data_IF_512784501681
#
_entry.id   IF_512784501681
#
_cell.length_a   1.000
_cell.length_b   1.000
_cell.length_c   1.000
_cell.angle_alpha   90.00
_cell.angle_beta   90.00
_cell.angle_gamma   90.00
#
_symmetry.space_group_name_H-M   'P 1'
#
loop_
_entity.id
_entity.type
_entity.pdbx_description
1 polymer ?
#
# COMPACT_ATOMS: atom_id res chain seq x y z
N UNK A 1 10.46 20.14 21.64
CA UNK A 1 10.60 18.90 20.55
C UNK A 1 10.88 19.05 19.37
N UNK A 2 12.09 18.90 18.64
CA UNK A 2 12.55 19.48 17.34
C UNK A 2 11.80 19.15 16.05
N UNK A 3 11.15 20.36 15.53
CA UNK A 3 10.20 19.98 13.96
C UNK A 3 10.65 19.21 13.49
N UNK A 4 12.44 19.22 13.42
CA UNK A 4 13.07 18.36 11.99
C UNK A 4 13.16 16.85 12.67
N UNK A 5 12.76 16.61 13.89
CA UNK A 5 12.88 15.13 14.54
C UNK A 5 11.14 14.51 14.72
N UNK A 6 10.32 15.52 14.61
CA UNK A 6 8.89 15.38 14.62
C UNK A 6 8.66 14.50 13.03
N UNK A 7 9.24 15.14 11.83
CA UNK A 7 8.91 15.57 10.20
C UNK A 7 9.45 13.92 10.26
N UNK A 8 10.64 13.30 10.63
CA UNK A 8 11.30 12.33 10.44
C UNK A 8 10.38 11.28 11.09
N UNK A 9 9.74 11.43 12.00
CA UNK A 9 8.92 10.51 12.79
C UNK A 9 7.87 10.02 11.94
N UNK A 10 6.95 11.18 11.97
CA UNK A 10 5.92 11.41 10.99
C UNK A 10 6.64 10.28 9.87
N UNK A 11 7.19 11.00 8.53
CA UNK A 11 7.41 9.92 7.52
C UNK A 11 7.82 8.74 7.73
N UNK A 12 8.77 8.26 9.17
CA UNK A 12 8.65 6.58 9.24
C UNK A 12 7.59 6.15 8.94
N UNK A 13 6.32 6.85 10.16
CA UNK A 13 5.33 6.23 10.70
C UNK A 13 4.72 5.78 9.17
N UNK A 14 4.35 6.79 8.76
CA UNK A 14 4.03 6.95 7.08
C UNK A 14 3.95 6.12 6.28
N UNK A 15 5.59 5.60 6.22
CA UNK A 15 6.56 4.47 5.09
C UNK A 15 6.16 3.39 5.69
N UNK A 16 6.43 3.36 7.04
CA UNK A 16 5.72 1.85 7.92
C UNK A 16 4.34 1.29 7.51
N UNK A 17 2.82 2.39 7.16
CA UNK A 17 1.67 2.26 7.21
C UNK A 17 1.81 1.68 5.63
N UNK A 18 2.23 2.46 4.89
CA UNK A 18 2.46 2.09 3.39
C UNK A 18 2.84 0.72 2.96
N UNK A 19 4.05 0.25 3.63
CA UNK A 19 4.26 -0.96 3.49
C UNK A 19 3.20 -1.96 3.75
N UNK A 20 2.26 -2.01 5.10
CA UNK A 20 1.40 -3.24 5.28
C UNK A 20 0.49 -2.95 3.75
N UNK A 21 0.17 -1.30 3.78
CA UNK A 21 -1.16 -1.41 3.14
C UNK A 21 -0.74 -1.57 1.74
N UNK A 22 0.17 -1.63 1.31
CA UNK A 22 0.86 -2.52 -0.23
C UNK A 22 1.06 -3.68 -0.16
N UNK A 23 1.36 -4.74 1.03
CA UNK A 23 1.20 -6.10 1.31
C UNK A 23 -0.04 -6.63 1.15
N UNK A 24 -1.17 -5.47 1.82
CA UNK A 24 -2.67 -5.79 1.73
C UNK A 24 -3.11 -5.65 0.13
N UNK A 25 -2.86 -4.90 -0.64
CA UNK A 25 -2.85 -5.16 -1.86
C UNK A 25 -2.76 -6.39 -2.93
N UNK A 26 -1.16 -6.21 -2.03
CA UNK A 26 -0.67 -7.28 -3.38
C UNK A 26 -1.03 -8.88 -2.51
N UNK A 27 -1.47 -8.99 -1.24
CA UNK A 27 -1.89 -10.24 -1.22
C UNK A 27 -3.44 -10.32 -2.19
N UNK A 28 -4.30 -9.33 -1.88
CA UNK A 28 -5.52 -9.85 -2.48
C UNK A 28 -5.40 -9.32 -3.92
N UNK A 29 -4.64 -9.23 -4.44
CA UNK A 29 -4.29 -9.28 -6.00
C UNK A 29 -3.66 -10.75 -6.78
N UNK A 30 -3.16 -11.53 -5.53
CA UNK A 30 -2.52 -13.00 -5.33
C UNK A 30 -3.84 -14.05 -5.01
N UNK A 31 -4.30 -13.58 -4.16
CA UNK A 31 -5.49 -14.43 -3.50
C UNK A 31 -6.96 -14.33 -4.37
N UNK A 32 -7.36 -15.66 -5.17
CA UNK A 32 -8.62 -15.55 -5.64
C UNK A 32 -10.18 -15.85 -4.74
N UNK A 33 -11.34 -15.29 -5.20
CA UNK A 33 -12.58 -15.51 -4.59
C UNK A 33 -12.37 -17.41 -3.99
N UNK A 34 -12.09 -17.92 -5.20
CA UNK A 34 -11.97 -19.48 -4.76
C UNK A 34 -11.45 -20.00 -4.03
N UNK A 35 -9.68 -19.61 -3.80
CA UNK A 35 -9.05 -19.66 -2.79
C UNK A 35 -9.98 -19.33 -1.42
N UNK A 36 -10.55 -18.20 -1.21
CA UNK A 36 -10.94 -17.68 -0.22
C UNK A 36 -11.87 -18.50 0.54
N UNK A 37 -12.74 -18.67 -0.37
CA UNK A 37 -14.17 -19.83 0.05
C UNK A 37 -14.07 -21.11 0.32
N UNK A 38 -12.50 -21.73 -0.33
CA UNK A 38 -11.94 -23.08 0.32
C UNK A 38 -11.46 -23.20 1.29
N UNK A 39 -10.62 -22.31 1.81
CA UNK A 39 -9.66 -21.79 2.75
C UNK A 39 -10.96 -21.26 4.55
N UNK A 40 -11.80 -20.23 3.83
CA UNK A 40 -12.71 -19.63 4.76
C UNK A 40 -13.99 -20.42 5.13
N UNK A 41 -13.90 -20.86 6.76
CA UNK A 41 -15.58 -21.20 6.26
C UNK A 41 -16.12 -20.07 6.63
N UNK A 42 -17.83 -20.61 6.18
CA UNK A 42 -19.29 -19.84 5.85
C UNK A 42 -19.41 -18.44 7.33
N UNK A 43 -19.06 -17.42 6.67
CA UNK A 43 -19.55 -16.51 7.74
C UNK A 43 -20.92 -16.29 8.43
N UNK A 44 -20.72 -16.39 9.37
CA UNK A 44 -22.07 -16.82 10.82
C UNK A 44 -22.72 -15.13 10.60
N UNK A 45 -22.39 -14.14 10.51
CA UNK A 45 -23.45 -13.27 10.47
C UNK A 45 -24.02 -13.17 8.71
N UNK A 46 -23.15 -14.01 7.84
CA UNK A 46 -24.13 -14.08 6.45
C UNK A 46 -25.25 -14.89 7.22
N UNK A 47 -24.89 -16.15 7.48
CA UNK A 47 -25.62 -16.86 8.03
C UNK A 47 -26.96 -16.82 8.91
N UNK A 48 -26.74 -16.03 9.66
CA UNK A 48 -27.01 -15.26 10.81
C UNK A 48 -28.38 -14.10 10.63
N UNK A 49 -27.98 -13.64 9.38
CA UNK A 49 -28.77 -12.01 9.00
C UNK A 49 -28.73 -11.79 7.30
N UNK A 50 -28.59 -12.88 6.65
CA UNK A 50 -28.53 -12.77 5.29
C UNK A 50 -28.29 -11.73 5.05
N UNK A 51 -27.06 -10.76 5.47
CA UNK A 51 -26.33 -9.69 5.03
C UNK A 51 -24.99 -10.12 4.95
N UNK A 52 -24.50 -9.42 3.88
CA UNK A 52 -22.91 -9.74 3.72
C UNK A 52 -22.24 -8.83 5.17
N UNK A 53 -21.27 -9.34 5.54
CA UNK A 53 -20.67 -8.69 6.95
C UNK A 53 -20.06 -7.59 5.97
N UNK A 54 -19.33 -6.24 6.74
CA UNK A 54 -18.87 -5.29 6.44
C UNK A 54 -17.92 -5.51 5.97
N UNK A 55 -16.96 -5.95 6.65
CA UNK A 55 -15.67 -6.88 6.61
C UNK A 55 -14.70 -7.51 5.63
N UNK A 56 -16.29 -8.63 5.63
CA UNK A 56 -15.83 -9.87 4.38
C UNK A 56 -16.24 -9.51 2.86
N UNK A 57 -17.31 -8.33 3.40
CA UNK A 57 -17.58 -7.83 1.77
C UNK A 57 -16.39 -7.18 1.08
N UNK A 58 -15.88 -6.09 2.57
CA UNK A 58 -14.58 -5.18 2.22
C UNK A 58 -13.40 -5.77 1.84
N UNK A 59 -13.15 -7.12 2.37
CA UNK A 59 -12.02 -8.01 1.60
C UNK A 59 -12.38 -8.54 0.51
N UNK A 60 -13.51 -9.08 -0.13
CA UNK A 60 -13.94 -9.57 -1.21
C UNK A 60 -14.37 -8.01 -2.00
N UNK A 61 -14.43 -7.36 -1.71
CA UNK A 61 -14.35 -6.09 -2.24
C UNK A 61 -13.09 -5.77 -3.08
N UNK A 62 -12.02 -6.19 -2.03
CA UNK A 62 -10.53 -5.69 -2.42
C UNK A 62 -10.17 -6.59 -3.46
N UNK A 63 -10.12 -7.80 -3.47
CA UNK A 63 -10.21 -8.93 -3.97
C UNK A 63 -10.75 -8.65 -5.53
N UNK A 64 -12.12 -8.29 -5.89
CA UNK A 64 -12.45 -7.95 -6.62
C UNK A 64 -11.93 -6.82 -7.63
N UNK A 65 -11.81 -5.76 -6.45
CA UNK A 65 -11.05 -4.22 -7.62
C UNK A 65 -9.78 -5.11 -7.99
N UNK A 66 -8.73 -5.77 -7.17
CA UNK A 66 -7.47 -6.02 -7.29
C UNK A 66 -7.62 -7.02 -8.86
N UNK A 67 -8.45 -7.70 -8.91
CA UNK A 67 -8.89 -8.60 -10.77
C UNK A 67 -9.97 -8.04 -11.70
N UNK A 68 -9.78 -6.50 -11.40
CA UNK A 68 -10.19 -5.67 -12.11
C UNK A 68 -11.82 -5.62 -12.36
N UNK A 69 -12.60 -6.47 -11.35
CA UNK A 69 -14.00 -6.39 -11.52
C UNK A 69 -14.52 -5.24 -10.32
N UNK A 70 -14.80 -4.17 -10.91
CA UNK A 70 -15.15 -2.85 -9.94
C UNK A 70 -16.49 -2.67 -9.79
N UNK A 71 -17.65 -3.44 -11.02
CA UNK A 71 -18.82 -3.59 -10.63
C UNK A 71 -19.20 -4.42 -9.84
N UNK A 72 -18.64 -5.25 -9.71
CA UNK A 72 -19.08 -6.74 -8.40
C UNK A 72 -18.01 -6.12 -7.21
N UNK A 73 -17.54 -5.14 -6.85
CA UNK A 73 -16.73 -4.88 -5.61
C UNK A 73 -17.85 -3.84 -5.35
N UNK A 74 -18.49 -3.06 -6.38
CA UNK A 74 -19.21 -2.23 -5.50
C UNK A 74 -20.38 -2.59 -4.70
N UNK A 75 -21.04 -3.80 -5.65
CA UNK A 75 -22.27 -4.71 -4.83
C UNK A 75 -21.72 -5.44 -3.90
N UNK A 76 -21.01 -6.13 -3.73
CA UNK A 76 -20.70 -6.38 -2.18
C UNK A 76 -20.01 -5.70 -1.09
N UNK A 77 -19.55 -4.29 -1.55
CA UNK A 77 -19.64 -3.08 -0.58
C UNK A 77 -19.13 -2.02 -1.56
N UNK A 78 -19.84 -0.83 -1.05
CA UNK A 78 -20.02 0.34 -1.94
C UNK A 78 -18.46 1.27 -1.67
N UNK A 79 -17.39 0.70 -0.61
CA UNK A 79 -17.02 1.63 0.11
C UNK A 79 -15.28 1.20 -0.10
N UNK A 80 -15.48 -0.33 -0.54
CA UNK A 80 -14.30 -0.60 -0.89
C UNK A 80 -13.39 -0.60 -2.13
N UNK A 81 -14.19 0.45 -3.49
CA UNK A 81 -13.64 0.91 -4.39
C UNK A 81 -13.08 2.18 -3.92
N UNK A 82 -13.47 2.76 -3.14
CA UNK A 82 -13.25 4.00 -2.55
C UNK A 82 -11.84 3.93 -1.43
N UNK A 83 -11.96 3.10 -0.83
CA UNK A 83 -10.67 2.72 0.26
C UNK A 83 -9.67 2.44 -0.87
N UNK A 84 -9.82 1.26 -1.30
CA UNK A 84 -8.76 0.74 -2.39
C UNK A 84 -8.06 1.60 -3.36
N UNK A 85 -8.87 2.53 -3.93
CA UNK A 85 -8.28 3.31 -4.63
C UNK A 85 -7.23 4.17 -3.88
N UNK A 86 -7.52 4.97 -2.87
CA UNK A 86 -7.01 6.13 -1.85
C UNK A 86 -5.59 4.96 -1.35
N UNK A 87 -5.65 3.71 -1.21
CA UNK A 87 -4.64 2.85 -0.71
C UNK A 87 -3.52 2.85 -1.99
N UNK A 88 -3.70 2.13 -2.72
CA UNK A 88 -3.46 2.51 -4.15
C UNK A 88 -2.42 4.19 -4.33
N UNK A 89 -3.21 4.62 -4.52
CA UNK A 89 -2.93 6.24 -4.61
C UNK A 89 -1.71 6.75 -3.70
N UNK A 90 -1.80 6.11 -2.40
CA UNK A 90 -1.04 6.67 -1.10
C UNK A 90 0.30 5.27 -1.88
N UNK A 91 0.11 4.46 -2.29
CA UNK A 91 1.53 2.99 -2.51
C UNK A 91 2.31 3.91 -3.66
N UNK A 92 1.20 4.63 -4.16
CA UNK A 92 1.81 4.97 -6.04
C UNK A 92 2.70 6.38 -5.40
N UNK A 93 2.23 7.17 -4.55
CA UNK A 93 2.92 8.48 -4.32
C UNK A 93 4.29 7.86 -3.42
N UNK A 94 4.00 7.18 -2.52
CA UNK A 94 5.16 6.84 -1.52
C UNK A 94 6.55 6.23 -2.81
N UNK A 95 6.07 5.66 -3.66
CA UNK A 95 6.70 4.49 -4.36
C UNK A 95 7.64 6.05 -5.33
N UNK A 96 6.85 6.61 -5.73
CA UNK A 96 7.59 8.19 -6.79
C UNK A 96 8.67 8.62 -6.18
N UNK A 97 8.12 9.30 -4.71
CA UNK A 97 8.96 10.05 -3.81
C UNK A 97 10.14 9.19 -3.43
N UNK A 98 9.96 8.19 -3.43
CA UNK A 98 11.51 7.21 -2.78
C UNK A 98 12.01 7.05 -4.74
N UNK A 99 11.43 6.74 -5.32
CA UNK A 99 12.17 6.85 -6.79
C UNK A 99 12.80 8.03 -6.74
N UNK A 100 11.80 9.03 -6.62
CA UNK A 100 12.80 10.46 -7.13
C UNK A 100 13.74 10.41 -6.10
N UNK A 101 13.83 10.73 -5.06
CA UNK A 101 14.29 10.85 -4.01
C UNK A 101 16.04 9.73 -4.36
N UNK A 102 15.67 9.01 -4.60
CA UNK A 102 17.01 7.94 -5.23
C UNK A 102 17.31 7.91 -5.95
N UNK A 103 16.69 8.92 -7.52
CA UNK A 103 17.68 9.48 -7.98
C UNK A 103 18.27 10.71 -8.21
N UNK A 104 17.75 11.35 -7.30
CA UNK A 104 18.38 12.80 -7.01
C UNK A 104 19.60 12.75 -6.10
N UNK A 105 20.00 11.31 -4.78
CA UNK A 105 20.78 10.81 -4.21
C UNK A 105 21.96 10.70 -5.18
N UNK A 106 21.08 9.69 -6.29
CA UNK A 106 22.75 9.07 -7.23
C UNK A 106 22.76 10.10 -7.63
N UNK A 107 22.02 11.17 -8.73
CA UNK A 107 22.85 12.95 -9.39
C UNK A 107 23.39 13.38 -8.53
N UNK A 108 23.25 13.86 -7.76
CA UNK A 108 24.11 14.50 -6.27
C UNK A 108 25.32 14.06 -5.81
N UNK A 109 25.76 12.72 -5.96
CA UNK A 109 26.58 11.37 -5.85
C UNK A 109 27.31 11.53 -7.01
N UNK A 110 26.74 11.53 -8.14
CA UNK A 110 27.37 11.57 -9.44
C UNK A 110 28.69 12.97 -9.52
N UNK A 111 29.79 12.79 -10.43
CA UNK A 111 30.86 13.19 -8.63
C UNK A 111 31.37 14.28 -8.89
N UNK A 112 31.17 14.70 -7.44
CA UNK A 112 32.27 16.17 -7.53
C UNK A 112 33.29 15.34 -7.03
N UNK A 113 34.61 15.79 -8.01
CA UNK A 113 36.23 14.85 -8.03
C UNK A 113 36.76 16.12 -6.68
N UNK A 114 37.18 14.81 -6.26
CA UNK A 114 38.08 15.46 -4.87
C UNK A 114 39.18 15.70 -5.36
N UNK A 115 39.84 16.96 -5.89
CA UNK A 115 40.73 17.11 -5.92
C UNK A 115 41.88 16.51 -4.70
N UNK A 116 42.51 15.47 -5.28
CA UNK A 116 43.71 15.56 -4.20
C UNK A 116 44.88 16.72 -3.96
N UNK A 117 44.62 16.86 -2.88
CA UNK A 117 45.61 17.92 -2.63
C UNK A 117 46.61 17.33 -2.18
N UNK A 118 47.83 17.81 -2.80
CA UNK A 118 49.79 17.53 -2.60
C UNK A 118 49.49 17.47 -1.10
N UNK A 119 50.20 16.84 -0.40
CA UNK A 119 51.17 16.76 1.07
C UNK A 119 52.18 16.38 0.36
N UNK A 120 53.44 17.41 0.28
CA UNK A 120 54.91 17.49 0.10
C UNK A 120 55.27 16.70 1.70
N UNK A 121 55.93 15.85 1.73
CA UNK A 121 57.15 15.74 2.93
C UNK A 121 58.14 15.17 2.02
#
# INVERSE_FOLDING_TARGET
MDYKQLKRAIFLVWLFLSAITLLVIVSSAVFSMDTLNAIIPQCEWKVKYNQECPLCGMTRGFIFMSHGRFSSASMVNSFSPWLYSLLVINDIVVLLILFLRRHVIKLVRFPLGVHKINQEV
#
